data_IF_448077906997
#
_entry.id   IF_448077906997
#
_cell.length_a   1.000
_cell.length_b   1.000
_cell.length_c   1.000
_cell.angle_alpha   90.00
_cell.angle_beta   90.00
_cell.angle_gamma   90.00
#
_symmetry.space_group_name_H-M   'P 1'
#
loop_
_entity.id
_entity.type
_entity.pdbx_description
1 polymer ?
#
# COMPACT_ATOMS: atom_id res chain seq x y z
N UNK A 1 -29.42 -5.41 -4.31
CA UNK A 1 -28.69 -4.62 -4.13
C UNK A 1 -27.65 -4.70 -4.55
N UNK A 2 -26.81 -4.45 -5.94
CA UNK A 2 -25.69 -4.53 -6.44
C UNK A 2 -24.12 -3.76 -5.10
N UNK A 3 -23.55 -4.09 -5.11
CA UNK A 3 -22.74 -3.49 -3.87
C UNK A 3 -21.88 -3.22 -4.81
N UNK A 4 -21.36 -1.40 -5.24
CA UNK A 4 -20.28 -0.98 -6.08
C UNK A 4 -19.36 -1.81 -5.77
N UNK A 5 -18.80 -2.83 -7.18
CA UNK A 5 -17.52 -3.33 -6.88
C UNK A 5 -16.75 -2.67 -6.56
N UNK A 6 -16.07 -2.45 -5.32
CA UNK A 6 -14.99 -1.74 -4.38
C UNK A 6 -13.82 -2.24 -5.19
N UNK A 7 -12.91 -1.33 -5.16
CA UNK A 7 -11.67 -1.52 -5.64
C UNK A 7 -10.85 -2.26 -4.84
N UNK A 8 -10.64 -3.96 -5.73
CA UNK A 8 -9.51 -4.55 -4.70
C UNK A 8 -8.45 -4.82 -5.54
N UNK A 9 -7.38 -5.36 -4.61
CA UNK A 9 -5.72 -5.06 -5.34
C UNK A 9 -5.87 -5.88 -6.73
N UNK A 10 -5.34 -5.79 -7.75
CA UNK A 10 -5.42 -6.37 -9.07
C UNK A 10 -4.39 -7.75 -9.10
N UNK A 11 -3.64 -7.33 -7.69
CA UNK A 11 -2.55 -8.75 -7.36
C UNK A 11 -2.24 -8.54 -6.30
N UNK A 12 -2.10 -9.57 -5.11
CA UNK A 12 -1.50 -9.63 -3.90
C UNK A 12 -0.14 -10.64 -3.66
N UNK A 13 1.23 -10.32 -3.95
CA UNK A 13 2.29 -11.28 -3.38
C UNK A 13 2.80 -11.63 -2.41
N UNK A 14 3.45 -12.03 -2.01
CA UNK A 14 4.33 -12.24 -0.66
C UNK A 14 5.63 -11.51 -1.31
N UNK A 15 5.75 -10.30 -0.36
CA UNK A 15 7.46 -9.64 -1.05
C UNK A 15 8.50 -10.16 -0.24
N UNK A 16 10.17 -11.05 -1.46
CA UNK A 16 11.24 -11.80 -0.86
C UNK A 16 10.33 -12.79 0.24
N UNK A 17 11.40 -12.85 1.25
CA UNK A 17 11.16 -13.60 2.24
C UNK A 17 10.20 -13.80 2.48
N UNK A 18 8.98 -12.56 3.37
CA UNK A 18 8.12 -12.15 3.76
C UNK A 18 8.62 -11.44 4.96
N UNK A 19 7.70 -11.21 5.93
CA UNK A 19 6.53 -11.03 5.84
C UNK A 19 5.40 -10.02 4.88
N UNK A 20 6.04 -9.15 4.29
CA UNK A 20 5.68 -8.19 3.88
C UNK A 20 4.54 -8.82 2.56
N UNK A 21 3.32 -8.70 3.02
CA UNK A 21 2.51 -8.45 1.32
C UNK A 21 2.23 -7.45 0.97
N UNK A 22 2.83 -7.49 -0.66
CA UNK A 22 2.38 -6.15 -1.55
C UNK A 22 0.98 -7.00 -2.55
N UNK A 23 0.52 -5.66 -2.53
CA UNK A 23 -0.95 -5.33 -3.08
C UNK A 23 -0.79 -4.19 -4.10
N UNK A 24 -1.06 -4.82 -5.62
CA UNK A 24 -0.70 -3.56 -6.44
C UNK A 24 -1.84 -3.32 -7.00
N UNK A 25 -2.23 -2.23 -7.18
CA UNK A 25 -3.74 -1.43 -6.83
C UNK A 25 -3.85 -0.76 -8.05
N UNK A 26 -5.01 -0.29 -9.01
CA UNK A 26 -5.62 0.25 -10.27
C UNK A 26 -5.18 1.85 -10.41
N UNK A 27 -4.96 2.43 -8.63
CA UNK A 27 -4.97 3.98 -8.47
C UNK A 27 -4.07 3.86 -7.26
N UNK A 28 -3.72 5.42 -6.99
CA UNK A 28 -3.67 5.72 -5.70
C UNK A 28 -4.59 5.83 -4.48
N UNK A 29 -6.23 6.11 -5.36
CA UNK A 29 -7.45 6.35 -4.22
C UNK A 29 -7.88 4.29 -4.04
N UNK A 30 -7.35 3.58 -5.22
CA UNK A 30 -7.91 2.35 -4.73
C UNK A 30 -6.95 1.82 -3.47
N UNK A 31 -5.90 2.39 -3.77
CA UNK A 31 -4.40 2.10 -2.68
C UNK A 31 -4.86 1.66 -1.32
N UNK A 32 -5.73 3.31 -0.99
CA UNK A 32 -6.02 3.76 0.49
C UNK A 32 -7.34 2.91 0.71
N UNK A 33 -8.43 2.79 -0.21
CA UNK A 33 -9.42 1.86 0.08
C UNK A 33 -9.28 0.41 0.45
N UNK A 34 -8.44 -0.23 -0.77
CA UNK A 34 -7.84 -1.42 -0.15
C UNK A 34 -6.98 -1.38 1.46
N UNK A 35 -6.36 -0.60 1.58
CA UNK A 35 -5.36 -0.28 3.06
C UNK A 35 -6.28 -0.42 3.84
N UNK A 36 -7.39 0.66 3.63
CA UNK A 36 -8.24 0.44 4.87
C UNK A 36 -9.02 -0.76 5.38
N UNK A 37 -9.25 -1.57 4.44
CA UNK A 37 -9.98 -3.14 4.55
C UNK A 37 -9.17 -3.67 5.12
N UNK A 38 -7.88 -3.95 4.70
CA UNK A 38 -6.84 -5.31 4.92
C UNK A 38 -6.35 -4.31 6.54
N UNK A 39 -6.57 -3.34 7.02
CA UNK A 39 -6.60 -2.69 8.40
C UNK A 39 -7.40 -2.91 9.50
N UNK A 40 -8.67 -2.93 8.78
CA UNK A 40 -9.68 -3.39 9.48
C UNK A 40 -9.90 -4.55 9.49
N UNK A 41 -9.20 -5.81 8.78
CA UNK A 41 -9.63 -7.24 8.66
C UNK A 41 -8.72 -7.81 9.96
N UNK A 42 -8.12 -6.95 10.08
CA UNK A 42 -7.13 -7.40 11.58
C UNK A 42 -5.79 -8.31 11.12
N UNK A 43 -5.76 -8.94 10.12
CA UNK A 43 -4.99 -9.70 9.29
C UNK A 43 -3.72 -9.41 9.27
N UNK A 44 -3.07 -8.12 9.16
CA UNK A 44 -1.53 -7.72 9.39
C UNK A 44 -1.44 -7.17 10.71
N UNK A 45 -0.17 -6.78 11.19
CA UNK A 45 -0.05 -6.16 12.22
C UNK A 45 0.37 -4.17 11.69
N UNK A 46 0.43 -3.84 10.57
CA UNK A 46 0.39 -2.45 10.14
C UNK A 46 0.33 -2.68 8.31
N UNK A 47 -0.15 -1.96 7.94
CA UNK A 47 -0.48 -1.97 6.55
C UNK A 47 0.09 0.01 6.09
N UNK A 48 0.60 -0.17 5.02
CA UNK A 48 1.19 0.79 4.75
C UNK A 48 1.01 1.28 2.65
N UNK A 49 0.62 2.28 2.69
CA UNK A 49 0.14 2.73 1.32
C UNK A 49 1.67 3.43 0.54
N UNK A 50 2.33 3.22 -0.56
CA UNK A 50 3.01 3.72 -1.27
C UNK A 50 3.25 3.67 -2.45
N UNK A 51 4.29 4.00 -3.81
CA UNK A 51 3.85 4.05 -4.68
C UNK A 51 5.62 3.77 -5.53
N UNK A 52 5.52 3.48 -6.72
CA UNK A 52 6.65 3.35 -7.17
C UNK A 52 6.26 3.31 -8.76
N UNK A 53 7.76 3.01 -9.66
CA UNK A 53 9.13 3.38 -8.38
C UNK A 53 9.75 4.37 -8.22
N UNK A 54 10.57 4.67 -7.17
CA UNK A 54 11.26 5.86 -6.65
C UNK A 54 12.95 5.99 -6.99
N UNK A 55 13.18 6.89 -6.85
CA UNK A 55 14.55 6.99 -6.78
C UNK A 55 15.03 6.31 -5.56
N UNK A 56 16.76 5.16 -6.45
CA UNK A 56 17.34 4.97 -5.11
C UNK A 56 17.82 5.78 -4.24
N UNK A 57 18.99 5.28 -3.33
CA UNK A 57 19.63 6.23 -2.46
C UNK A 57 20.56 7.56 -2.45
N UNK A 58 19.89 8.76 -2.61
CA UNK A 58 20.46 9.76 -2.60
C UNK A 58 20.32 10.65 -1.22
N UNK A 59 21.69 11.71 -1.24
CA UNK A 59 20.91 12.51 -0.44
C UNK A 59 20.12 13.38 -0.55
N UNK A 60 19.70 13.62 0.95
CA UNK A 60 18.06 14.62 0.75
C UNK A 60 18.97 15.68 1.76
N UNK A 61 18.13 17.22 1.43
CA UNK A 61 18.52 17.85 2.14
C UNK A 61 17.95 17.62 3.65
N UNK A 62 18.64 18.00 5.23
CA UNK A 62 18.47 17.65 6.19
C UNK A 62 16.77 18.61 6.44
N UNK A 63 16.14 17.98 6.87
CA UNK A 63 15.11 18.25 7.47
C UNK A 63 15.20 19.59 8.36
N UNK A 64 14.28 20.85 7.42
CA UNK A 64 14.29 22.26 8.43
C UNK A 64 13.25 22.10 9.23
N UNK A 65 14.20 22.33 10.22
CA UNK A 65 13.07 22.08 12.21
C UNK A 65 12.04 23.42 11.68
N UNK A 66 11.04 23.46 11.69
CA UNK A 66 9.91 24.49 11.69
C UNK A 66 9.52 24.54 13.05
#
# INVERSE_FOLDING_TARGET
GCRPARPWALAGIVSGSGPTCAFLCPSAAAAVDVGTEVSGAGVCRTVRVASGPVAGARVVPAPTEV
#
